data_IF_221797455911
#
_entry.id   IF_221797455911
#
_cell.length_a   1.000
_cell.length_b   1.000
_cell.length_c   1.000
_cell.angle_alpha   90.00
_cell.angle_beta   90.00
_cell.angle_gamma   90.00
#
_symmetry.space_group_name_H-M   'P 1'
#
loop_
_entity.id
_entity.type
_entity.pdbx_description
1 polymer ?
#
# COMPACT_ATOMS: atom_id res chain seq x y z
N UNK A 1 11.97 -6.11 0.37
CA UNK A 1 11.43 -5.11 0.28
C UNK A 1 10.70 -5.01 1.78
N UNK A 2 10.79 -3.73 2.81
CA UNK A 2 10.11 -3.84 3.89
C UNK A 2 9.01 -3.40 3.34
N UNK A 3 8.21 -3.57 4.57
CA UNK A 3 6.52 -3.45 4.62
C UNK A 3 6.15 -1.92 4.46
N UNK A 4 6.70 -1.16 4.71
CA UNK A 4 6.34 0.81 4.43
C UNK A 4 7.02 0.74 2.33
N UNK A 5 8.18 0.16 2.23
CA UNK A 5 8.94 0.21 0.47
C UNK A 5 7.60 -0.03 -0.05
N UNK A 6 6.94 -1.18 0.13
CA UNK A 6 5.53 -1.65 -0.31
C UNK A 6 4.23 -0.97 -0.47
N UNK A 7 4.14 -0.33 0.41
CA UNK A 7 3.20 0.64 0.38
C UNK A 7 3.15 1.97 -0.58
N UNK A 8 4.43 2.41 -0.36
CA UNK A 8 5.16 3.75 -0.69
C UNK A 8 5.41 3.48 -2.19
N UNK A 9 5.67 2.15 -3.17
CA UNK A 9 5.15 2.12 -4.48
C UNK A 9 3.73 2.09 -4.76
N UNK A 10 2.83 2.43 -3.93
CA UNK A 10 1.15 2.58 -4.50
C UNK A 10 1.24 4.25 -4.40
N UNK A 11 1.39 5.00 -3.92
CA UNK A 11 1.41 6.34 -3.96
C UNK A 11 0.77 7.01 -4.86
N UNK A 12 2.28 6.98 -5.62
CA UNK A 12 2.10 7.86 -7.19
C UNK A 12 1.50 6.91 -8.16
N UNK A 13 1.86 5.92 -8.52
CA UNK A 13 1.38 4.90 -9.67
C UNK A 13 -0.02 4.57 -9.72
N UNK A 14 -0.84 4.61 -8.74
CA UNK A 14 -2.39 4.21 -8.85
C UNK A 14 -3.22 5.67 -9.16
N UNK A 15 -2.60 6.69 -8.99
CA UNK A 15 -3.17 7.96 -9.29
C UNK A 15 -2.94 8.51 -10.90
N UNK A 16 -1.63 8.21 -11.17
CA UNK A 16 -1.03 9.18 -12.23
C UNK A 16 -0.48 8.28 -13.70
N UNK A 17 -1.57 8.53 -14.87
CA UNK A 17 -1.25 7.93 -16.03
C UNK A 17 0.01 8.28 -15.94
N UNK A 18 0.67 8.89 -15.93
CA UNK A 18 1.94 9.57 -16.73
C UNK A 18 3.01 9.01 -15.99
N UNK A 19 3.21 7.78 -15.25
CA UNK A 19 4.06 6.99 -14.50
C UNK A 19 4.08 5.29 -15.20
N UNK A 20 2.87 5.12 -16.42
CA UNK A 20 3.17 4.25 -16.79
C UNK A 20 3.55 4.34 -18.23
N UNK A 21 4.03 3.75 -18.82
CA UNK A 21 4.55 3.60 -20.18
C UNK A 21 3.67 3.35 -21.34
N UNK A 22 2.35 2.82 -20.72
CA UNK A 22 1.13 3.54 -21.64
C UNK A 22 0.11 2.80 -20.86
N UNK A 23 -0.89 3.00 -21.17
CA UNK A 23 -2.50 2.41 -20.35
C UNK A 23 -3.10 3.35 -19.00
N UNK A 24 -3.91 3.05 -18.66
CA UNK A 24 -4.64 3.35 -17.12
C UNK A 24 -4.05 3.10 -16.49
N UNK A 25 -3.50 3.54 -15.01
CA UNK A 25 -3.02 2.98 -13.84
C UNK A 25 -3.83 1.46 -13.08
N UNK A 26 -5.10 1.55 -13.62
CA UNK A 26 -5.57 0.32 -12.84
C UNK A 26 -5.27 -1.06 -13.64
N UNK A 27 -5.18 -0.59 -14.64
CA UNK A 27 -4.63 -2.00 -15.93
C UNK A 27 -3.10 -2.90 -15.05
N UNK A 28 -2.92 -2.13 -14.28
CA UNK A 28 -1.07 -2.31 -13.94
C UNK A 28 -1.56 -3.08 -12.75
N UNK A 29 -2.74 -3.14 -12.11
CA UNK A 29 -2.77 -4.17 -10.86
C UNK A 29 -3.80 -5.15 -11.16
N UNK A 30 -3.25 -5.77 -10.28
CA UNK A 30 -4.14 -7.41 -10.32
C UNK A 30 -4.62 -7.45 -8.79
N UNK A 31 -5.05 -8.34 -8.58
CA UNK A 31 -6.37 -9.04 -6.94
C UNK A 31 -5.17 -8.54 -6.23
N UNK A 32 -4.43 -9.14 -6.59
CA UNK A 32 -3.21 -10.17 -5.40
C UNK A 32 -2.24 -8.82 -4.90
N UNK A 33 -2.14 -7.60 -5.65
CA UNK A 33 -1.46 -6.44 -5.03
C UNK A 33 -2.57 -5.65 -4.02
N UNK A 34 -3.53 -5.85 -4.34
CA UNK A 34 -4.51 -5.13 -3.47
C UNK A 34 -4.54 -5.72 -2.30
N UNK A 35 -4.65 -7.29 -2.36
CA UNK A 35 -5.05 -8.24 -1.25
C UNK A 35 -3.45 -7.65 0.09
N UNK A 36 -2.19 -7.83 -0.59
CA UNK A 36 -1.03 -7.52 -0.25
C UNK A 36 -1.09 -6.09 0.65
N UNK A 37 -1.32 -5.37 -0.31
CA UNK A 37 -1.85 -3.86 0.00
C UNK A 37 -2.25 -3.90 1.42
N UNK A 38 -3.50 -4.37 1.18
CA UNK A 38 -4.41 -4.29 2.36
C UNK A 38 -3.43 -5.13 3.71
N UNK A 39 -3.37 -6.30 3.54
CA UNK A 39 -2.72 -7.26 4.50
C UNK A 39 -1.82 -6.42 5.68
N UNK A 40 -0.32 -5.55 4.45
CA UNK A 40 0.56 -4.77 5.24
C UNK A 40 -0.28 -3.62 5.87
N UNK A 41 -0.85 -2.69 5.29
CA UNK A 41 -2.01 -1.71 6.15
C UNK A 41 -2.37 -1.81 7.17
N UNK A 42 -3.20 -3.69 7.21
CA UNK A 42 -3.86 -3.81 8.46
C UNK A 42 -2.76 -3.92 9.56
N UNK A 43 -1.67 -4.90 9.37
CA UNK A 43 -0.56 -4.94 10.05
C UNK A 43 0.00 -3.80 11.05
N UNK A 44 0.26 -2.83 9.86
CA UNK A 44 1.18 -1.53 10.59
C UNK A 44 0.16 -1.00 11.25
N UNK A 45 -1.12 -0.53 10.74
CA UNK A 45 -2.04 0.27 11.63
C UNK A 45 -2.31 -0.61 13.24
N UNK A 46 -2.91 -2.27 12.74
CA UNK A 46 -2.47 -2.85 14.08
C UNK A 46 -1.09 -2.42 15.24
N UNK A 47 -0.38 -2.69 14.68
CA UNK A 47 1.16 -2.26 15.54
C UNK A 47 1.08 -0.80 16.16
N UNK A 48 0.53 0.14 15.15
CA UNK A 48 0.27 1.58 15.61
C UNK A 48 -0.57 1.51 16.89
N UNK A 49 -1.63 1.04 16.98
CA UNK A 49 -3.19 1.11 17.85
C UNK A 49 -2.43 0.15 18.69
N UNK A 50 -1.88 -0.53 18.70
CA UNK A 50 -1.00 -1.44 19.83
C UNK A 50 -0.12 -0.61 21.38
N UNK A 51 0.88 0.58 20.25
CA UNK A 51 1.63 0.89 20.97
C UNK A 51 0.80 2.41 21.58
N UNK A 52 -0.24 2.70 20.80
CA UNK A 52 -0.90 3.67 21.74
C UNK A 52 -1.59 3.13 23.05
N UNK A 53 -2.35 2.13 22.62
CA UNK A 53 -2.90 1.51 23.84
C UNK A 53 -1.82 1.10 25.13
N UNK A 54 -0.47 1.02 24.86
CA UNK A 54 0.24 0.75 25.95
C UNK A 54 0.76 2.22 26.64
N UNK A 55 0.09 3.12 26.11
CA UNK A 55 0.57 4.57 26.60
C UNK A 55 -0.13 5.17 27.61
N UNK A 56 -1.02 4.72 28.33
CA UNK A 56 -1.76 4.90 29.41
C UNK A 56 -1.46 4.05 30.72
#
# INVERSE_FOLDING_TARGET
>A
MESGEELDRHYVPTRYPNVWPHGAPFKHYERKDAEKALGIARRVIGYVRGQIKGSY
#
